data_IF_413267801987
#
_entry.id   IF_413267801987
#
_cell.length_a   1.000
_cell.length_b   1.000
_cell.length_c   1.000
_cell.angle_alpha   90.00
_cell.angle_beta   90.00
_cell.angle_gamma   90.00
#
_symmetry.space_group_name_H-M   'P 1'
#
loop_
_entity.id
_entity.type
_entity.pdbx_description
1 polymer ?
#
# COMPACT_ATOMS: atom_id res chain seq x y z
N UNK A 1 -26.14 -15.96 1.02
CA UNK A 1 -26.68 -15.51 2.19
C UNK A 1 -26.04 -13.66 1.76
N UNK A 2 -26.46 -12.68 0.78
CA UNK A 2 -25.70 -11.51 1.24
C UNK A 2 -25.26 -10.90 2.22
N UNK A 3 -24.38 -10.54 3.09
CA UNK A 3 -24.14 -9.97 3.92
C UNK A 3 -24.26 -8.40 4.03
N UNK A 4 -24.46 -7.99 3.13
CA UNK A 4 -24.49 -6.71 2.98
C UNK A 4 -26.36 -6.35 3.23
N UNK A 5 -27.04 -7.06 2.30
CA UNK A 5 -28.34 -6.85 2.67
C UNK A 5 -29.25 -7.54 4.03
N UNK A 6 -28.21 -8.34 4.53
CA UNK A 6 -28.19 -8.67 6.18
C UNK A 6 -27.93 -7.45 6.95
N UNK A 7 -26.68 -6.78 6.74
CA UNK A 7 -26.34 -5.75 7.62
C UNK A 7 -26.98 -4.17 7.69
N UNK A 8 -28.04 -4.19 6.32
CA UNK A 8 -29.06 -3.02 5.84
C UNK A 8 -30.24 -3.86 6.60
N UNK A 9 -30.67 -4.58 7.17
CA UNK A 9 -31.98 -4.81 7.73
C UNK A 9 -31.63 -5.15 9.37
N UNK A 10 -30.51 -5.11 9.49
CA UNK A 10 -29.74 -4.92 10.98
C UNK A 10 -29.97 -3.27 11.58
N UNK A 11 -29.66 -2.07 10.67
CA UNK A 11 -29.57 -0.99 10.99
C UNK A 11 -27.88 -1.02 11.02
N UNK A 12 -27.23 -1.61 10.62
CA UNK A 12 -25.96 -1.48 11.08
C UNK A 12 -24.78 -0.57 10.15
N UNK A 13 -25.79 -0.75 8.65
CA UNK A 13 -25.00 -0.39 7.35
C UNK A 13 -26.42 0.02 6.50
N UNK A 14 -25.71 1.27 6.05
CA UNK A 14 -26.57 1.92 4.74
C UNK A 14 -26.94 1.09 3.36
N UNK A 15 -27.76 1.27 2.75
CA UNK A 15 -28.55 0.39 1.59
C UNK A 15 -27.28 0.28 0.44
N UNK A 16 -27.09 -1.38 0.14
CA UNK A 16 -26.30 -2.00 -0.35
C UNK A 16 -26.14 -1.16 -1.63
N UNK A 17 -25.40 -0.80 -2.27
CA UNK A 17 -24.72 -0.42 -3.65
C UNK A 17 -24.18 -1.35 -4.11
N UNK A 18 -24.24 -1.86 -5.66
CA UNK A 18 -23.69 -2.82 -6.56
C UNK A 18 -22.50 -2.42 -7.17
N UNK A 19 -21.88 -2.76 -7.06
CA UNK A 19 -20.42 -2.88 -7.59
C UNK A 19 -20.35 -2.14 -8.97
N UNK A 20 -20.08 -1.45 -9.54
CA UNK A 20 -20.34 -0.78 -10.98
C UNK A 20 -18.81 -2.11 -11.77
N UNK A 21 -19.46 -1.80 -12.79
CA UNK A 21 -18.58 -2.79 -13.87
C UNK A 21 -17.38 -1.86 -14.30
N UNK A 22 -18.11 -0.60 -14.46
CA UNK A 22 -17.36 0.23 -14.86
C UNK A 22 -16.08 0.93 -14.03
N UNK A 23 -15.67 0.36 -13.02
CA UNK A 23 -14.86 1.32 -11.77
C UNK A 23 -13.43 0.08 -12.56
N UNK A 24 -12.55 0.90 -12.81
CA UNK A 24 -10.88 0.51 -13.68
C UNK A 24 -10.22 0.13 -12.32
N UNK A 25 -10.24 1.06 -11.55
CA UNK A 25 -9.46 0.14 -10.32
C UNK A 25 -9.63 -1.00 -9.52
N UNK A 26 -9.20 -2.00 -9.98
CA UNK A 26 -8.95 -3.09 -9.10
C UNK A 26 -7.81 -3.39 -8.25
N UNK A 27 -8.09 -3.62 -7.09
CA UNK A 27 -6.74 -3.95 -6.49
C UNK A 27 -6.96 -5.47 -5.59
N UNK A 28 -6.01 -6.14 -5.67
CA UNK A 28 -5.58 -7.01 -4.78
C UNK A 28 -4.56 -7.12 -3.87
N UNK A 29 -5.00 -7.32 -2.88
CA UNK A 29 -4.49 -6.95 -1.36
C UNK A 29 -3.99 -8.35 -0.79
N UNK A 30 -2.94 -8.69 -0.39
CA UNK A 30 -2.73 -9.70 0.04
C UNK A 30 -1.71 -9.08 1.49
N UNK A 31 -2.75 -10.08 2.93
CA UNK A 31 -1.87 -9.43 3.98
C UNK A 31 -1.12 -10.94 4.93
N UNK A 32 -1.19 -11.80 3.58
CA UNK A 32 0.46 -12.35 4.52
C UNK A 32 1.05 -13.47 3.38
N UNK A 33 2.08 -14.10 3.62
CA UNK A 33 2.93 -14.49 3.01
C UNK A 33 3.58 -14.09 1.34
N UNK A 34 3.73 -13.21 1.39
CA UNK A 34 4.10 -12.29 0.54
C UNK A 34 5.94 -12.24 0.48
N UNK A 35 6.84 -11.92 -0.39
CA UNK A 35 8.31 -12.22 -0.25
C UNK A 35 8.68 -11.29 -1.49
N UNK A 36 9.88 -10.47 -1.15
CA UNK A 36 10.43 -9.67 -2.50
C UNK A 36 11.90 -9.74 -1.98
N UNK A 37 12.10 -10.18 -3.18
CA UNK A 37 13.71 -10.34 -3.49
C UNK A 37 13.99 -9.00 -4.19
N UNK A 38 14.78 -8.06 -3.35
CA UNK A 38 15.40 -7.00 -4.25
C UNK A 38 16.55 -7.15 -5.38
N UNK A 39 17.22 -7.98 -4.99
CA UNK A 39 18.19 -8.94 -5.63
C UNK A 39 18.06 -9.21 -7.45
N UNK A 40 17.13 -9.91 -6.92
CA UNK A 40 16.23 -10.26 -8.62
C UNK A 40 15.42 -9.36 -8.95
N UNK A 41 14.63 -8.14 -8.61
CA UNK A 41 13.76 -7.49 -8.59
C UNK A 41 12.16 -8.43 -8.96
N UNK A 42 12.03 -8.88 -7.84
CA UNK A 42 10.85 -10.03 -7.67
C UNK A 42 9.87 -10.12 -6.77
N UNK A 43 8.85 -10.05 -6.93
CA UNK A 43 7.57 -10.14 -5.92
C UNK A 43 7.19 -11.65 -6.16
N UNK A 44 7.13 -12.01 -4.90
CA UNK A 44 6.52 -13.17 -4.75
C UNK A 44 5.36 -13.14 -4.04
N UNK A 45 3.89 -13.54 -4.34
CA UNK A 45 3.19 -13.73 -3.73
C UNK A 45 2.74 -15.28 -3.79
N UNK A 46 1.07 -15.61 -2.37
CA UNK A 46 1.44 -16.86 -2.44
C UNK A 46 0.75 -17.81 -3.50
N UNK A 47 0.13 -17.30 -4.74
CA UNK A 47 -0.68 -17.81 -5.73
C UNK A 47 -0.04 -17.68 -7.08
N UNK A 48 1.02 -16.51 -6.96
CA UNK A 48 1.54 -16.22 -7.69
C UNK A 48 3.62 -15.95 -7.67
N UNK A 49 4.03 -16.46 -7.88
CA UNK A 49 5.50 -16.28 -7.91
C UNK A 49 6.22 -15.64 -8.96
N UNK A 50 7.54 -15.14 -8.97
CA UNK A 50 8.19 -14.79 -9.90
C UNK A 50 7.69 -13.51 -10.41
N UNK A 51 6.76 -12.87 -10.25
CA UNK A 51 6.28 -11.83 -10.78
C UNK A 51 7.86 -10.47 -10.59
N UNK A 52 8.47 -10.49 -12.02
CA UNK A 52 9.58 -8.97 -12.07
C UNK A 52 8.78 -7.50 -11.57
N UNK A 53 9.47 -6.81 -10.91
CA UNK A 53 9.07 -5.57 -10.80
C UNK A 53 10.44 -4.58 -10.82
N UNK A 54 10.02 -3.31 -11.03
CA UNK A 54 10.75 -2.32 -10.73
C UNK A 54 10.56 -1.96 -9.44
N UNK A 55 11.47 -1.66 -8.04
CA UNK A 55 11.41 -1.46 -7.00
C UNK A 55 12.05 -0.03 -7.61
N UNK A 56 11.42 1.54 -6.99
CA UNK A 56 11.58 2.53 -7.01
C UNK A 56 12.95 3.29 -5.64
N UNK A 57 12.48 2.22 -4.71
CA UNK A 57 13.71 2.22 -3.26
C UNK A 57 13.39 0.98 -2.65
N UNK A 58 14.90 0.91 -2.14
CA UNK A 58 14.64 -0.23 -1.35
C UNK A 58 14.74 -0.17 0.08
N UNK A 59 14.06 -1.46 1.05
CA UNK A 59 13.44 -1.29 2.00
C UNK A 59 14.23 -2.51 2.80
N UNK A 60 14.42 -2.03 4.43
CA UNK A 60 14.96 -3.10 5.27
C UNK A 60 13.99 -2.89 6.19
N UNK A 61 12.83 -4.41 6.27
CA UNK A 61 12.20 -4.33 7.10
C UNK A 61 11.10 -5.72 6.51
N UNK A 62 10.34 -5.83 7.87
CA UNK A 62 9.21 -7.14 7.91
C UNK A 62 8.00 -6.39 7.17
N UNK A 63 7.66 -7.11 5.79
CA UNK A 63 6.30 -7.00 4.62
C UNK A 63 5.21 -7.61 5.88
N UNK A 64 4.21 -6.20 5.99
CA UNK A 64 2.89 -6.58 6.50
C UNK A 64 2.07 -6.93 5.25
N UNK A 65 2.08 -6.31 4.53
CA UNK A 65 0.93 -6.48 3.53
C UNK A 65 1.42 -5.87 2.07
N UNK A 66 0.91 -6.78 0.83
CA UNK A 66 1.17 -6.41 -0.22
C UNK A 66 -0.16 -6.42 -1.07
N UNK A 67 -0.50 -4.98 -1.89
CA UNK A 67 -1.33 -4.72 -2.19
C UNK A 67 -1.35 -4.07 -3.91
N UNK A 68 -1.68 -5.05 -4.69
CA UNK A 68 -1.34 -5.12 -6.54
C UNK A 68 -2.45 -4.44 -6.68
N UNK A 69 -2.70 -2.97 -7.31
CA UNK A 69 -3.55 -2.06 -7.65
C UNK A 69 -3.17 -2.41 -9.59
N UNK A 70 -4.57 -2.44 -10.04
CA UNK A 70 -4.29 -2.27 -11.74
C UNK A 70 -5.18 -1.34 -12.20
N UNK A 71 -4.19 -0.14 -13.09
CA UNK A 71 -5.01 0.87 -13.84
C UNK A 71 -5.73 0.73 -15.11
N UNK A 72 -6.55 1.68 -15.26
CA UNK A 72 -7.43 1.36 -16.42
C UNK A 72 -6.49 1.10 -17.65
N UNK A 73 -6.01 2.00 -17.90
CA UNK A 73 -4.54 1.69 -18.78
C UNK A 73 -4.28 0.20 -19.22
N UNK A 74 -3.97 -0.72 -17.91
CA UNK A 74 -3.53 -2.06 -17.55
C UNK A 74 -2.38 -2.03 -17.34
N UNK A 75 -1.80 -1.09 -16.86
CA UNK A 75 -0.68 -1.28 -15.84
C UNK A 75 -0.51 -1.61 -14.46
N UNK A 76 0.07 -2.14 -13.82
CA UNK A 76 -0.04 -3.24 -12.90
C UNK A 76 1.29 -2.04 -11.59
N UNK A 77 0.46 -1.93 -10.77
CA UNK A 77 1.48 -1.19 -9.38
C UNK A 77 1.34 -2.11 -8.17
N UNK A 78 2.55 -1.95 -7.68
CA UNK A 78 2.65 -3.00 -6.31
C UNK A 78 2.89 -1.69 -4.95
N UNK A 79 1.95 -2.03 -4.20
CA UNK A 79 2.26 -1.07 -3.08
C UNK A 79 2.70 -2.00 -2.02
N UNK A 80 3.63 -1.70 -1.83
CA UNK A 80 4.44 -3.01 -0.21
C UNK A 80 3.90 -2.08 1.33
N UNK A 81 3.79 -2.62 2.23
CA UNK A 81 3.53 -2.16 3.82
C UNK A 81 4.52 -3.05 4.11
N UNK A 82 5.37 -1.70 4.68
CA UNK A 82 6.74 -2.13 5.74
C UNK A 82 6.73 -1.85 7.13
N UNK A 83 6.75 -2.79 8.25
CA UNK A 83 7.40 -2.08 9.16
C UNK A 83 8.77 -2.04 9.44
N UNK A 84 9.04 -0.95 9.94
CA UNK A 84 10.59 -0.81 9.81
C UNK A 84 10.51 -0.39 11.74
N UNK A 85 11.76 -0.99 12.16
CA UNK A 85 12.16 -1.42 13.19
C UNK A 85 12.63 -0.16 13.66
N UNK A 86 13.43 0.86 13.02
CA UNK A 86 14.13 2.05 13.10
C UNK A 86 13.54 3.01 13.42
N UNK A 87 13.61 3.56 14.85
CA UNK A 87 13.16 4.60 15.43
C UNK A 87 13.49 6.01 14.49
N UNK A 88 12.17 6.84 14.68
CA UNK A 88 12.23 7.73 13.92
C UNK A 88 13.31 8.78 13.94
N UNK A 89 14.06 8.99 12.93
CA UNK A 89 14.72 10.43 12.99
C UNK A 89 14.72 11.54 14.22
N UNK A 90 14.91 11.74 14.96
CA UNK A 90 14.89 12.88 16.19
C UNK A 90 14.40 14.04 15.16
N UNK A 91 13.39 15.32 15.22
CA UNK A 91 13.47 16.42 14.55
C UNK A 91 14.88 16.60 14.71
N UNK A 92 15.69 17.30 13.64
CA UNK A 92 16.78 18.24 14.23
C UNK A 92 16.31 19.70 14.82
N UNK A 93 16.48 19.95 16.13
CA UNK A 93 16.57 21.05 16.67
C UNK A 93 16.85 21.94 15.82
N UNK A 94 16.05 22.50 15.18
CA UNK A 94 16.44 23.94 14.24
C UNK A 94 17.11 24.91 15.56
N UNK A 95 18.53 25.18 15.51
CA UNK A 95 19.32 26.45 16.25
C UNK A 95 18.78 27.66 15.50
N UNK A 96 17.84 28.36 16.15
CA UNK A 96 17.42 29.85 15.99
C UNK A 96 18.73 30.80 15.28
N UNK A 97 20.09 30.42 15.53
CA UNK A 97 21.42 30.91 15.47
C UNK A 97 22.24 30.71 13.85
N UNK A 98 21.22 30.05 13.15
CA UNK A 98 22.00 29.98 11.37
C UNK A 98 20.64 30.30 10.60
N UNK A 99 19.64 30.93 11.14
CA UNK A 99 18.52 31.34 10.07
C UNK A 99 18.98 32.95 9.53
N UNK A 100 19.81 32.94 8.68
CA UNK A 100 20.37 33.91 7.84
C UNK A 100 18.87 34.25 6.85
N UNK A 101 17.70 35.27 7.55
CA UNK A 101 17.37 36.57 7.08
C UNK A 101 15.63 36.71 6.53
N UNK A 102 15.08 37.55 7.67
CA UNK A 102 13.83 38.34 7.23
C UNK A 102 14.61 40.01 7.49
N UNK A 103 15.25 40.45 6.93
CA UNK A 103 14.96 41.73 6.99
C UNK A 103 15.57 42.33 5.50
N UNK A 104 14.17 42.29 4.97
CA UNK A 104 14.15 43.75 4.17
C UNK A 104 12.37 43.99 4.21
#
# INVERSE_FOLDING_TARGET
>A
MHTAFTNFFKGRAKFPRFKSKKIPQRSYQCPQHCTVNFEQGIINLPKIKGIKTVFSREFVGNIKTVTISKTATGKYYASVLVENTDILPTPTTIEPNLTVGWLC
#
